data_IF_802499298642
#
_entry.id   IF_802499298642
#
_cell.length_a   1.000
_cell.length_b   1.000
_cell.length_c   1.000
_cell.angle_alpha   90.00
_cell.angle_beta   90.00
_cell.angle_gamma   90.00
#
_symmetry.space_group_name_H-M   'P 1'
#
loop_
_entity.id
_entity.type
_entity.pdbx_description
1 polymer ?
#
# COMPACT_ATOMS: atom_id res chain seq x y z
N UNK A 1 0.20 -14.99 -41.74
CA UNK A 1 -0.20 -13.76 -41.12
C UNK A 1 0.29 -13.98 -39.73
N UNK A 2 1.79 -13.36 -39.25
CA UNK A 2 2.38 -13.18 -38.44
C UNK A 2 1.61 -12.32 -37.39
N UNK A 3 1.55 -12.87 -35.87
CA UNK A 3 0.46 -12.33 -34.84
C UNK A 3 2.25 -10.62 -34.78
N UNK A 4 1.44 -9.66 -34.42
CA UNK A 4 2.22 -8.61 -33.92
C UNK A 4 3.36 -9.50 -32.53
N UNK A 5 4.41 -9.45 -32.78
CA UNK A 5 5.31 -9.59 -31.94
C UNK A 5 4.83 -8.69 -30.61
N UNK A 6 4.03 -8.81 -29.72
CA UNK A 6 3.56 -8.00 -29.04
C UNK A 6 5.31 -7.93 -27.39
N UNK A 7 5.60 -6.69 -27.54
CA UNK A 7 7.03 -6.61 -26.84
C UNK A 7 7.01 -6.84 -25.88
N UNK A 8 7.89 -7.83 -24.94
CA UNK A 8 8.02 -8.30 -23.59
C UNK A 8 7.87 -7.24 -22.72
N UNK A 9 7.18 -7.49 -21.45
CA UNK A 9 6.86 -6.73 -19.96
C UNK A 9 8.22 -6.01 -19.93
N UNK A 10 8.10 -4.90 -19.51
CA UNK A 10 9.45 -3.92 -18.89
C UNK A 10 10.34 -3.87 -19.48
N UNK A 11 10.22 -3.58 -21.10
CA UNK A 11 11.05 -4.01 -22.57
C UNK A 11 11.54 -1.92 -22.45
N UNK A 12 11.17 -1.57 -21.53
CA UNK A 12 11.86 -0.26 -21.36
C UNK A 12 13.16 0.19 -20.30
N UNK A 13 12.82 -1.31 -19.67
CA UNK A 13 14.10 -1.49 -18.24
C UNK A 13 15.15 -2.80 -18.73
N UNK A 14 15.11 -2.96 -20.14
CA UNK A 14 16.30 -4.29 -20.63
C UNK A 14 17.74 -3.91 -19.70
N UNK A 15 17.75 -5.24 -18.93
CA UNK A 15 19.47 -5.12 -18.11
C UNK A 15 20.01 -5.79 -19.06
N UNK A 16 19.97 -6.73 -19.63
CA UNK A 16 20.37 -7.95 -20.53
C UNK A 16 20.31 -9.03 -21.17
N UNK A 17 21.04 -9.04 -22.62
CA UNK A 17 21.02 -9.94 -23.54
C UNK A 17 21.77 -10.67 -23.34
N UNK A 18 22.00 -11.80 -22.84
CA UNK A 18 23.05 -12.83 -22.71
C UNK A 18 22.86 -14.08 -23.40
N UNK A 19 24.20 -15.06 -23.94
CA UNK A 19 24.05 -16.30 -23.91
C UNK A 19 25.13 -17.11 -22.34
N UNK A 20 25.22 -16.19 -21.53
CA UNK A 20 26.30 -17.04 -20.64
C UNK A 20 25.24 -16.76 -19.63
N UNK A 21 25.29 -17.54 -18.40
CA UNK A 21 24.31 -18.19 -18.08
C UNK A 21 24.48 -17.50 -16.53
N UNK A 22 25.51 -16.94 -15.94
CA UNK A 22 26.10 -16.70 -14.78
C UNK A 22 26.02 -15.31 -14.78
N UNK A 23 26.00 -14.55 -16.54
CA UNK A 23 25.55 -13.15 -16.24
C UNK A 23 24.42 -13.01 -16.43
N UNK A 24 23.11 -14.42 -17.00
CA UNK A 24 21.76 -14.26 -16.56
C UNK A 24 21.12 -13.80 -15.02
N UNK A 25 22.00 -14.98 -14.19
CA UNK A 25 22.12 -14.83 -12.63
C UNK A 25 22.14 -13.75 -11.84
N UNK A 26 23.44 -13.24 -12.21
CA UNK A 26 23.99 -11.67 -11.50
C UNK A 26 23.08 -10.81 -11.34
N UNK A 27 22.00 -11.17 -12.94
CA UNK A 27 21.38 -9.82 -13.46
C UNK A 27 20.19 -9.67 -12.68
N UNK A 28 19.31 -11.24 -12.28
CA UNK A 28 18.20 -11.57 -11.99
C UNK A 28 18.40 -11.23 -10.18
N UNK A 29 19.43 -12.11 -9.76
CA UNK A 29 19.73 -11.36 -8.15
C UNK A 29 19.21 -10.71 -7.36
N UNK A 30 19.63 -9.29 -7.85
CA UNK A 30 19.18 -8.32 -6.79
C UNK A 30 18.09 -8.25 -7.25
N UNK A 31 17.21 -8.43 -7.96
CA UNK A 31 15.51 -8.32 -8.26
C UNK A 31 14.70 -9.38 -7.33
N UNK A 32 15.48 -10.48 -7.38
CA UNK A 32 14.77 -11.46 -7.21
C UNK A 32 14.97 -12.69 -5.44
N UNK A 33 14.69 -13.44 -5.30
CA UNK A 33 14.99 -14.22 -4.13
C UNK A 33 16.22 -14.39 -4.21
N UNK A 34 17.27 -15.49 -3.46
CA UNK A 34 18.45 -16.07 -3.81
C UNK A 34 17.69 -17.56 -4.61
N UNK A 35 18.34 -18.02 -5.44
CA UNK A 35 18.61 -19.22 -6.47
C UNK A 35 19.35 -19.65 -6.96
N UNK A 36 19.31 -20.86 -7.53
CA UNK A 36 20.74 -21.36 -8.17
C UNK A 36 20.11 -21.80 -9.92
N UNK A 37 21.17 -21.65 -10.44
CA UNK A 37 20.39 -21.48 -12.25
C UNK A 37 21.62 -22.42 -12.88
N UNK A 38 21.03 -23.59 -13.60
CA UNK A 38 22.09 -24.69 -13.90
C UNK A 38 20.88 -24.53 -16.11
N UNK A 39 21.73 -24.87 -16.46
CA UNK A 39 21.49 -25.27 -17.43
C UNK A 39 20.69 -26.97 -18.03
N UNK A 40 19.94 -26.51 -18.60
CA UNK A 40 19.13 -27.98 -18.71
C UNK A 40 19.76 -29.32 -19.19
N UNK A 41 20.62 -28.69 -20.04
CA UNK A 41 21.10 -29.54 -20.87
C UNK A 41 22.71 -29.03 -21.27
N UNK A 42 23.91 -30.17 -20.96
CA UNK A 42 25.03 -29.61 -21.20
C UNK A 42 25.60 -29.05 -22.48
N UNK A 43 26.52 -27.89 -22.23
CA UNK A 43 26.34 -27.38 -24.18
C UNK A 43 25.63 -26.49 -24.89
N UNK A 44 24.42 -26.49 -24.14
CA UNK A 44 23.41 -25.58 -25.17
C UNK A 44 23.86 -24.13 -25.07
N UNK A 45 23.63 -23.61 -26.15
CA UNK A 45 23.70 -22.27 -25.54
C UNK A 45 22.38 -21.62 -25.69
N UNK A 46 22.30 -20.75 -24.84
CA UNK A 46 21.03 -19.49 -23.69
C UNK A 46 20.84 -18.71 -25.44
N UNK A 47 19.72 -17.92 -24.83
CA UNK A 47 19.53 -16.74 -25.54
C UNK A 47 18.77 -15.95 -24.52
N UNK A 48 19.19 -15.91 -23.74
CA UNK A 48 18.25 -14.93 -22.40
C UNK A 48 18.17 -13.69 -22.67
N UNK A 49 17.17 -13.19 -22.14
CA UNK A 49 17.05 -11.73 -22.00
C UNK A 49 16.50 -11.37 -20.66
N UNK A 50 16.63 -9.95 -19.85
CA UNK A 50 16.46 -9.79 -18.61
C UNK A 50 16.15 -8.28 -18.83
N UNK A 51 14.74 -8.07 -18.38
CA UNK A 51 13.75 -7.14 -17.59
C UNK A 51 13.59 -6.69 -16.55
N UNK A 52 14.18 -5.87 -15.56
CA UNK A 52 13.88 -5.56 -14.30
C UNK A 52 13.98 -4.22 -13.82
N UNK A 53 12.91 -3.70 -13.06
CA UNK A 53 12.99 -2.58 -12.45
C UNK A 53 12.59 -2.52 -11.08
N UNK A 54 12.55 -1.63 -10.00
CA UNK A 54 12.29 -1.63 -8.75
C UNK A 54 11.44 -0.48 -8.51
N UNK A 55 10.07 -0.81 -8.22
CA UNK A 55 8.75 0.02 -7.79
C UNK A 55 8.98 0.19 -6.52
N UNK A 56 9.50 1.22 -5.61
CA UNK A 56 9.76 1.66 -4.58
C UNK A 56 10.37 -0.22 -3.72
N UNK A 57 9.45 -0.73 -2.54
CA UNK A 57 9.93 -2.28 -2.32
C UNK A 57 10.04 -3.32 -3.22
N UNK A 58 9.32 -3.29 -3.83
CA UNK A 58 8.29 -4.46 -5.08
C UNK A 58 9.35 -4.38 -6.17
N UNK A 59 9.83 -5.47 -6.49
CA UNK A 59 10.44 -5.71 -7.75
C UNK A 59 10.22 -6.23 -8.67
N UNK A 60 10.15 -6.19 -9.72
CA UNK A 60 9.46 -6.57 -11.11
C UNK A 60 10.66 -6.87 -11.96
N UNK A 61 10.78 -8.67 -12.36
CA UNK A 61 11.63 -9.14 -13.37
C UNK A 61 11.01 -9.53 -14.12
N UNK A 62 11.19 -9.35 -15.73
CA UNK A 62 10.47 -10.64 -16.44
C UNK A 62 11.72 -10.92 -16.97
N UNK A 63 12.33 -12.27 -17.39
CA UNK A 63 13.15 -13.22 -17.55
C UNK A 63 12.34 -14.14 -18.94
N UNK A 64 13.72 -14.39 -19.79
CA UNK A 64 13.34 -15.13 -20.62
C UNK A 64 14.90 -16.06 -20.86
N UNK A 65 14.95 -17.22 -20.53
CA UNK A 65 16.21 -17.91 -20.98
C UNK A 65 16.61 -18.41 -22.14
N UNK A 66 15.64 -18.42 -22.99
CA UNK A 66 15.75 -18.70 -24.00
C UNK A 66 17.03 -20.65 -24.56
N UNK A 67 17.12 -20.85 -25.68
CA UNK A 67 17.86 -21.97 -26.11
C UNK A 67 17.60 -23.59 -25.46
N UNK A 68 18.07 -24.18 -24.89
CA UNK A 68 17.61 -25.79 -24.12
C UNK A 68 16.89 -25.20 -23.06
N UNK A 69 17.26 -23.64 -22.12
CA UNK A 69 16.35 -24.00 -20.89
C UNK A 69 17.16 -23.63 -19.81
N UNK A 70 16.92 -23.71 -18.81
CA UNK A 70 17.39 -23.77 -17.53
C UNK A 70 16.51 -24.90 -16.77
N UNK A 71 17.10 -25.05 -15.51
CA UNK A 71 16.41 -25.65 -14.28
C UNK A 71 17.49 -24.47 -12.90
N UNK A 72 15.89 -24.07 -12.24
CA UNK A 72 15.83 -22.86 -11.37
C UNK A 72 15.58 -23.44 -9.76
N UNK A 73 16.64 -23.61 -9.35
CA UNK A 73 16.43 -24.26 -7.82
C UNK A 73 16.69 -22.85 -7.11
N UNK A 74 15.56 -23.16 -5.97
CA UNK A 74 15.05 -21.96 -4.88
C UNK A 74 15.28 -22.29 -3.86
N UNK A 75 15.89 -22.14 -2.63
CA UNK A 75 15.64 -22.19 -1.19
C UNK A 75 14.47 -22.13 -0.58
N UNK A 76 13.83 -22.16 0.99
CA UNK A 76 13.09 -21.57 1.24
C UNK A 76 13.18 -20.23 1.12
N UNK A 77 12.29 -19.17 0.77
CA UNK A 77 12.10 -17.65 0.87
C UNK A 77 12.12 -17.07 1.79
N UNK A 78 12.45 -17.36 3.17
CA UNK A 78 12.72 -17.24 4.53
C UNK A 78 12.54 -15.24 4.75
N UNK A 79 11.57 -14.79 5.10
CA UNK A 79 11.62 -13.29 4.90
C UNK A 79 11.24 -12.88 3.99
N UNK A 80 11.26 -13.50 2.70
CA UNK A 80 10.75 -12.77 1.32
C UNK A 80 9.64 -13.71 0.77
N UNK A 81 8.93 -12.70 -0.04
CA UNK A 81 7.70 -13.24 -1.17
C UNK A 81 8.59 -13.02 -2.47
N UNK A 82 8.33 -13.73 -2.77
CA UNK A 82 8.27 -14.02 -4.23
C UNK A 82 7.10 -14.73 -5.38
N UNK A 83 6.87 -14.47 -6.47
CA UNK A 83 5.40 -15.00 -7.08
C UNK A 83 6.20 -15.06 -8.56
N UNK A 84 5.87 -16.43 -9.10
CA UNK A 84 6.26 -16.34 -10.73
C UNK A 84 5.03 -16.62 -10.85
N UNK A 85 5.01 -15.47 -12.81
CA UNK A 85 3.66 -15.73 -13.58
C UNK A 85 4.50 -15.86 -14.91
N UNK A 86 4.44 -17.24 -15.35
CA UNK A 86 5.19 -17.65 -16.36
C UNK A 86 4.19 -17.40 -18.00
N UNK A 87 4.25 -17.32 -18.80
CA UNK A 87 3.70 -16.96 -20.07
C UNK A 87 3.03 -18.60 -20.52
N UNK A 88 3.55 -19.82 -20.46
CA UNK A 88 3.43 -20.89 -20.54
C UNK A 88 3.11 -21.71 -19.52
N UNK A 89 2.77 -22.80 -19.00
CA UNK A 89 3.18 -23.64 -17.86
C UNK A 89 4.52 -24.13 -17.61
N UNK A 90 4.53 -24.52 -16.56
CA UNK A 90 6.24 -24.66 -16.20
C UNK A 90 6.21 -26.13 -15.38
N UNK A 91 7.80 -26.94 -15.33
CA UNK A 91 7.35 -27.99 -14.55
C UNK A 91 7.84 -27.61 -13.10
N UNK A 92 6.86 -27.79 -11.86
CA UNK A 92 7.67 -27.30 -10.55
C UNK A 92 7.65 -28.27 -9.64
N UNK A 93 8.87 -29.00 -9.22
CA UNK A 93 9.18 -29.96 -7.89
C UNK A 93 9.26 -29.53 -6.72
N UNK A 94 8.22 -29.71 -5.42
CA UNK A 94 8.77 -29.66 -4.53
C UNK A 94 9.70 -30.27 -3.59
N UNK A 95 10.86 -29.85 -3.08
CA UNK A 95 11.93 -30.84 -2.56
C UNK A 95 11.38 -31.06 -1.14
N UNK A 96 10.59 -31.54 -0.40
CA UNK A 96 10.08 -32.06 0.95
C UNK A 96 10.20 -33.56 0.64
N UNK A 97 9.79 -33.77 1.62
CA UNK A 97 10.03 -35.43 1.86
C UNK A 97 8.63 -35.97 0.85
N UNK A 98 8.19 -35.84 0.79
CA UNK A 98 6.84 -36.27 -0.14
C UNK A 98 7.04 -35.10 -1.46
N UNK A 99 7.92 -35.28 -2.00
CA UNK A 99 8.02 -34.89 -3.78
C UNK A 99 7.04 -34.84 -4.47
N UNK A 100 6.73 -33.74 -5.03
CA UNK A 100 5.34 -33.44 -5.39
C UNK A 100 5.87 -32.49 -6.96
N UNK A 101 5.27 -33.08 -7.89
CA UNK A 101 5.71 -32.73 -9.18
C UNK A 101 4.27 -31.98 -9.60
N UNK A 102 4.40 -31.19 -10.08
CA UNK A 102 2.78 -29.97 -10.59
C UNK A 102 3.46 -29.44 -11.95
N UNK A 103 3.10 -29.23 -13.00
CA UNK A 103 2.62 -28.45 -14.00
C UNK A 103 2.22 -27.30 -13.57
N UNK A 104 2.99 -26.19 -13.44
CA UNK A 104 2.10 -24.95 -12.87
C UNK A 104 1.99 -24.18 -13.69
N UNK A 105 0.90 -22.94 -13.64
CA UNK A 105 0.96 -21.79 -14.28
C UNK A 105 1.38 -20.61 -13.29
N UNK A 106 0.89 -19.91 -13.00
CA UNK A 106 1.96 -18.63 -11.73
C UNK A 106 1.77 -19.12 -10.26
N UNK A 107 2.70 -19.26 -9.40
CA UNK A 107 3.08 -19.91 -8.53
C UNK A 107 3.81 -18.75 -7.09
N UNK A 108 3.29 -19.25 -6.19
CA UNK A 108 4.18 -18.22 -4.97
C UNK A 108 4.89 -19.41 -4.54
N UNK A 109 6.64 -18.35 -4.58
CA UNK A 109 7.58 -19.33 -3.61
C UNK A 109 7.63 -19.76 -2.28
N UNK A 110 7.56 -21.25 -2.00
CA UNK A 110 7.17 -21.45 -0.36
C UNK A 110 8.73 -21.02 0.48
N UNK A 111 7.77 -20.52 1.62
CA UNK A 111 8.85 -20.18 2.85
C UNK A 111 9.00 -21.13 3.74
N UNK A 112 8.87 -22.60 3.29
CA UNK A 112 9.00 -23.50 4.20
C UNK A 112 10.11 -24.51 3.23
N UNK A 113 9.62 -24.72 2.10
CA UNK A 113 10.25 -25.75 1.41
C UNK A 113 11.48 -25.24 -0.02
N UNK A 114 12.38 -26.31 -0.24
CA UNK A 114 13.44 -26.00 -1.55
C UNK A 114 12.20 -26.43 -2.50
N UNK A 115 12.31 -25.45 -3.69
CA UNK A 115 11.54 -25.73 -4.47
C UNK A 115 12.75 -25.94 -6.34
N UNK A 116 12.02 -27.04 -6.71
CA UNK A 116 13.00 -26.69 -8.07
C UNK A 116 11.62 -26.43 -9.46
N UNK A 117 11.78 -25.37 -10.73
CA UNK A 117 11.24 -25.04 -11.67
C UNK A 117 12.14 -25.05 -12.81
N UNK A 118 11.28 -24.97 -13.73
CA UNK A 118 11.87 -25.50 -15.21
C UNK A 118 10.89 -24.94 -16.33
N UNK A 119 11.32 -23.32 -16.20
CA UNK A 119 10.56 -22.67 -17.33
C UNK A 119 10.58 -22.81 -18.67
N UNK A 120 9.79 -22.74 -19.23
CA UNK A 120 9.52 -22.67 -20.33
C UNK A 120 11.09 -21.78 -21.40
N UNK A 121 11.45 -22.62 -22.46
CA UNK A 121 12.79 -22.20 -22.95
C UNK A 121 12.79 -20.82 -23.15
N UNK A 122 11.40 -20.56 -24.80
CA UNK A 122 11.67 -19.67 -25.03
C UNK A 122 10.23 -18.48 -24.76
N UNK A 123 9.60 -18.56 -23.70
CA UNK A 123 8.26 -17.79 -23.46
C UNK A 123 8.84 -17.63 -22.25
N UNK A 124 9.15 -16.30 -21.75
CA UNK A 124 9.29 -15.40 -20.70
C UNK A 124 8.48 -15.77 -19.36
N UNK A 125 8.97 -15.47 -18.43
CA UNK A 125 8.19 -15.70 -17.00
C UNK A 125 8.17 -14.13 -16.25
N UNK A 126 7.40 -13.16 -15.49
CA UNK A 126 7.41 -12.95 -14.61
C UNK A 126 7.45 -13.32 -13.26
N UNK A 127 8.59 -12.01 -12.82
CA UNK A 127 8.99 -12.24 -11.34
C UNK A 127 8.71 -11.49 -10.55
N UNK A 128 7.81 -11.42 -9.50
CA UNK A 128 7.68 -10.20 -8.41
C UNK A 128 8.04 -10.75 -7.28
N UNK A 129 8.79 -9.82 -6.73
CA UNK A 129 9.75 -9.64 -5.25
C UNK A 129 9.45 -9.11 -4.30
N UNK A 130 9.42 -9.17 -3.36
CA UNK A 130 9.49 -7.81 -2.05
C UNK A 130 9.68 -8.52 -1.09
N UNK A 131 10.12 -8.01 0.56
CA UNK A 131 10.27 -8.72 1.88
C UNK A 131 8.85 -8.85 1.83
N UNK A 132 8.68 -10.26 3.00
CA UNK A 132 7.08 -10.52 3.91
C UNK A 132 7.16 -9.10 4.85
N UNK A 133 7.94 -8.72 5.61
CA UNK A 133 7.78 -7.50 6.27
C UNK A 133 7.37 -6.03 5.60
N UNK A 134 7.45 -6.11 4.27
CA UNK A 134 6.97 -4.99 3.65
C UNK A 134 5.54 -5.57 3.88
N UNK A 135 5.14 -6.33 3.17
CA UNK A 135 3.97 -6.89 3.08
C UNK A 135 2.79 -7.23 4.18
N UNK A 136 3.56 -6.99 5.50
CA UNK A 136 3.24 -6.99 7.39
C UNK A 136 2.80 -6.00 7.02
N UNK A 137 4.13 -4.90 7.23
CA UNK A 137 3.52 -3.67 7.67
C UNK A 137 2.30 -2.67 6.54
N UNK A 138 2.52 -3.09 5.55
CA UNK A 138 1.22 -2.78 4.90
C UNK A 138 -0.28 -3.51 5.01
N UNK A 139 -0.27 -5.01 5.28
CA UNK A 139 -1.49 -5.63 6.11
C UNK A 139 -1.93 -4.62 7.13
N UNK A 140 -0.95 -4.40 8.00
CA UNK A 140 -1.10 -3.47 9.64
C UNK A 140 -1.81 -2.39 9.65
N UNK A 141 -0.85 -1.86 8.68
CA UNK A 141 -1.66 -0.28 8.30
C UNK A 141 -2.75 -0.12 7.89
N UNK A 142 -3.48 -1.63 7.07
CA UNK A 142 -5.08 -1.65 6.68
C UNK A 142 -5.90 -2.25 7.82
N UNK A 143 -5.18 -3.00 8.42
CA UNK A 143 -6.16 -3.48 9.57
C UNK A 143 -6.16 -2.49 10.93
N UNK A 144 -5.35 -1.85 10.89
CA UNK A 144 -5.23 -0.42 12.11
C UNK A 144 -4.54 -1.70 12.89
N UNK A 145 -4.22 -2.56 12.93
CA UNK A 145 -3.41 -3.50 14.03
C UNK A 145 -2.12 -4.15 13.65
N UNK A 146 -1.28 -4.99 14.59
CA UNK A 146 -0.29 -5.84 13.93
C UNK A 146 -1.28 -7.07 13.91
N UNK A 147 -0.79 -7.62 12.85
CA UNK A 147 -1.36 -9.20 11.96
C UNK A 147 -0.70 -10.54 13.37
N UNK A 148 -1.55 -11.33 13.95
CA UNK A 148 -0.96 -12.70 14.45
C UNK A 148 -1.60 -14.10 13.42
N UNK A 149 -1.03 -14.66 13.49
CA UNK A 149 0.15 -15.18 13.48
C UNK A 149 1.38 -14.41 12.15
N UNK A 150 2.45 -14.61 12.31
CA UNK A 150 3.33 -14.35 10.80
C UNK A 150 2.90 -14.35 9.61
N UNK A 151 3.01 -13.10 9.01
CA UNK A 151 2.40 -13.42 7.49
C UNK A 151 2.96 -14.44 6.62
N UNK A 152 2.28 -15.39 6.31
CA UNK A 152 2.53 -16.28 5.44
C UNK A 152 1.86 -16.78 4.42
N UNK A 153 2.12 -17.12 3.05
CA UNK A 153 1.32 -17.13 1.95
C UNK A 153 1.22 -18.93 1.83
N UNK A 154 0.53 -19.34 0.87
CA UNK A 154 0.22 -20.88 0.79
C UNK A 154 0.37 -20.97 -0.19
N UNK A 155 1.30 -21.89 -0.55
CA UNK A 155 1.60 -22.89 -1.43
C UNK A 155 0.08 -23.26 -1.92
N UNK A 156 -0.39 -22.44 -3.39
CA UNK A 156 -1.30 -23.16 -4.01
C UNK A 156 -1.27 -24.19 -5.22
N UNK A 157 -2.28 -25.24 -4.90
CA UNK A 157 -1.98 -26.40 -5.90
C UNK A 157 -2.97 -25.87 -6.98
N UNK A 158 -2.02 -25.45 -7.97
CA UNK A 158 -2.86 -25.00 -9.28
C UNK A 158 -2.36 -23.41 -9.73
N UNK A 159 -2.99 -22.87 -10.63
CA UNK A 159 -2.76 -21.64 -10.93
C UNK A 159 -2.91 -20.98 -9.94
N UNK A 160 -1.74 -20.38 -9.02
CA UNK A 160 -2.00 -19.19 -8.19
C UNK A 160 -2.56 -17.81 -8.66
N UNK A 161 -2.43 -17.50 -9.93
CA UNK A 161 -3.29 -16.72 -10.42
C UNK A 161 -4.28 -17.05 -11.74
N UNK A 162 -4.83 -16.69 -11.64
CA UNK A 162 -5.70 -16.77 -12.69
C UNK A 162 -5.93 -15.74 -13.60
N UNK A 163 -6.00 -15.07 -14.94
CA UNK A 163 -5.53 -14.44 -15.91
C UNK A 163 -6.96 -13.02 -15.65
N UNK A 164 -7.84 -13.43 -14.70
CA UNK A 164 -8.61 -12.15 -14.44
C UNK A 164 -8.72 -11.68 -12.62
N UNK A 165 -7.51 -12.22 -12.05
CA UNK A 165 -7.49 -11.93 -10.73
C UNK A 165 -6.91 -10.56 -10.93
N UNK A 166 -7.17 -9.96 -9.67
CA UNK A 166 -6.76 -8.58 -9.22
C UNK A 166 -5.24 -8.70 -9.46
N UNK A 167 -4.60 -9.85 -8.91
CA UNK A 167 -2.82 -9.58 -9.06
C UNK A 167 -2.67 -9.41 -10.33
N UNK A 168 -2.52 -10.15 -11.35
CA UNK A 168 -2.83 -10.15 -12.77
C UNK A 168 -2.97 -8.66 -13.66
N UNK A 169 -4.21 -8.37 -13.08
CA UNK A 169 -4.74 -6.69 -13.30
C UNK A 169 -3.74 -5.62 -13.39
N UNK A 170 -3.02 -5.87 -11.87
CA UNK A 170 -2.52 -4.82 -11.49
C UNK A 170 -1.25 -5.16 -12.04
N UNK A 171 -0.77 -6.50 -11.81
CA UNK A 171 0.97 -6.21 -12.42
C UNK A 171 1.22 -6.41 -13.64
N UNK A 172 0.30 -6.32 -14.86
CA UNK A 172 -0.02 -5.70 -15.96
C UNK A 172 0.13 -4.11 -16.32
N UNK A 173 -1.29 -3.46 -15.55
CA UNK A 173 -1.37 -2.17 -15.39
C UNK A 173 0.24 -1.84 -15.51
N UNK A 174 0.59 -1.93 -14.10
CA UNK A 174 2.44 -1.36 -13.79
C UNK A 174 3.47 -1.62 -14.80
N UNK A 175 3.24 -2.72 -15.59
CA UNK A 175 4.44 -2.94 -16.90
C UNK A 175 3.46 -1.76 -17.58
N UNK A 176 2.42 -1.88 -17.77
CA UNK A 176 2.21 -0.84 -19.09
C UNK A 176 2.81 0.53 -18.84
N UNK A 177 1.98 0.88 -17.68
CA UNK A 177 2.76 2.41 -17.23
C UNK A 177 3.42 2.66 -17.00
N UNK A 178 4.93 1.67 -16.71
CA UNK A 178 6.13 1.55 -16.56
C UNK A 178 7.32 1.61 -18.23
N UNK A 179 6.43 0.87 -18.70
CA UNK A 179 7.14 0.50 -20.82
C UNK A 179 6.56 2.30 -21.29
N UNK A 180 5.77 2.68 -20.96
CA UNK A 180 5.12 3.77 -21.69
C UNK A 180 5.30 5.32 -20.71
N UNK A 181 5.85 4.88 -19.34
CA UNK A 181 6.58 6.31 -19.31
C UNK A 181 7.85 6.65 -19.40
N UNK A 182 8.52 5.89 -19.61
CA UNK A 182 10.23 6.24 -20.42
C UNK A 182 10.31 7.43 -21.12
N UNK A 183 9.01 7.50 -22.12
CA UNK A 183 9.53 8.45 -23.21
C UNK A 183 9.72 9.88 -23.03
N UNK A 184 9.63 10.62 -22.13
CA UNK A 184 9.88 12.06 -21.54
C UNK A 184 11.20 12.08 -20.65
N UNK A 185 12.30 11.29 -20.70
CA UNK A 185 13.58 12.44 -20.42
C UNK A 185 13.82 12.15 -18.53
N UNK A 186 13.25 11.16 -17.75
CA UNK A 186 13.16 10.69 -16.15
C UNK A 186 12.38 9.57 -15.65
N UNK A 187 12.95 9.26 -14.75
CA UNK A 187 12.23 7.92 -14.46
C UNK A 187 11.38 8.24 -13.61
N UNK A 188 10.59 7.66 -13.33
CA UNK A 188 8.92 7.55 -12.50
C UNK A 188 8.99 8.54 -11.72
N UNK A 189 8.05 9.22 -11.17
CA UNK A 189 7.64 10.28 -10.91
C UNK A 189 7.44 9.53 -9.32
N UNK A 190 8.28 10.27 -8.12
CA UNK A 190 7.89 9.50 -7.24
C UNK A 190 6.90 9.16 -6.20
N UNK A 191 6.03 10.16 -6.38
CA UNK A 191 4.37 9.64 -6.46
C UNK A 191 4.04 8.52 -6.87
N UNK A 192 3.81 8.65 -8.16
CA UNK A 192 3.74 7.63 -8.95
C UNK A 192 4.01 6.58 -8.46
N UNK A 193 5.23 6.24 -8.14
CA UNK A 193 6.35 4.86 -7.86
C UNK A 193 5.71 3.93 -6.47
N UNK A 194 4.94 5.29 -5.84
CA UNK A 194 4.73 4.87 -4.29
C UNK A 194 3.30 4.64 -4.67
N UNK A 195 2.23 4.97 -5.48
CA UNK A 195 0.97 4.72 -6.44
C UNK A 195 0.96 3.74 -6.61
N UNK A 196 2.28 3.13 -7.04
CA UNK A 196 2.28 1.79 -8.02
C UNK A 196 2.63 0.83 -7.05
N UNK A 197 3.43 0.91 -6.26
CA UNK A 197 3.70 0.01 -4.99
C UNK A 197 2.77 -0.10 -4.35
N UNK A 198 2.12 0.97 -3.88
CA UNK A 198 1.09 0.38 -2.76
C UNK A 198 -0.50 -0.26 -3.59
N UNK A 199 -0.59 -0.14 -4.74
CA UNK A 199 -1.52 -1.30 -5.58
C UNK A 199 -0.99 -2.92 -5.81
N UNK A 200 0.67 -2.74 -5.86
CA UNK A 200 0.84 -4.10 -5.95
C UNK A 200 0.68 -5.01 -4.78
N UNK A 201 1.24 -3.98 -3.60
CA UNK A 201 1.24 -5.13 -2.66
C UNK A 201 -0.42 -5.03 -1.85
N UNK A 202 -1.09 -4.20 -2.45
CA UNK A 202 -2.70 -4.58 -1.94
C UNK A 202 -3.33 -5.67 -2.93
N UNK A 203 -2.77 -5.66 -4.23
CA UNK A 203 -2.91 -6.40 -5.18
C UNK A 203 -2.55 -8.40 -4.27
N UNK A 204 -1.11 -8.15 -4.31
CA UNK A 204 -0.57 -9.27 -3.51
C UNK A 204 -1.45 -9.94 -2.09
N UNK A 205 -1.87 -9.11 -1.55
CA UNK A 205 -3.03 -9.40 -0.13
C UNK A 205 -4.44 -9.62 -0.06
N UNK A 206 -4.72 -8.99 -1.27
CA UNK A 206 -5.88 -9.35 -1.71
C UNK A 206 -6.39 -10.52 -2.75
N UNK A 207 -5.34 -10.83 -3.42
CA UNK A 207 -5.45 -11.76 -4.54
C UNK A 207 -4.59 -13.13 -4.11
N UNK A 208 -4.32 -13.24 -3.22
CA UNK A 208 -3.20 -14.52 -2.43
C UNK A 208 -3.92 -15.09 -1.12
N UNK A 209 -4.31 -16.10 -1.40
CA UNK A 209 -4.28 -16.86 0.21
C UNK A 209 -2.94 -16.70 1.03
N UNK A 210 -3.30 -16.50 1.96
CA UNK A 210 -1.91 -16.51 3.42
C UNK A 210 -2.43 -16.90 4.70
N UNK A 211 -2.03 -16.69 5.71
CA UNK A 211 -2.40 -16.46 7.02
C UNK A 211 -3.53 -15.50 7.57
N UNK A 212 -3.63 -14.46 7.13
CA UNK A 212 -4.13 -13.60 7.22
C UNK A 212 -5.65 -12.75 6.28
N UNK A 213 -5.41 -13.28 5.53
CA UNK A 213 -7.05 -13.89 4.16
C UNK A 213 -8.21 -13.45 5.32
N UNK A 214 -8.77 -14.18 6.25
CA UNK A 214 -9.55 -14.23 6.80
C UNK A 214 -9.70 -12.83 7.69
N UNK A 215 -8.55 -12.74 8.01
CA UNK A 215 -9.28 -11.01 9.48
C UNK A 215 -8.82 -10.09 7.93
N UNK A 216 -8.78 -10.31 6.87
CA UNK A 216 -9.01 -9.28 5.86
C UNK A 216 -10.33 -9.32 5.17
N UNK A 217 -11.08 -10.63 5.35
CA UNK A 217 -12.17 -10.81 4.81
C UNK A 217 -13.59 -10.08 5.83
N UNK A 218 -12.73 -10.85 7.36
CA UNK A 218 -13.70 -10.46 8.82
C UNK A 218 -13.80 -8.76 9.31
N UNK A 219 -12.62 -8.19 8.62
CA UNK A 219 -12.34 -6.54 8.66
C UNK A 219 -13.76 -5.92 8.00
N UNK A 220 -14.45 -5.75 8.34
CA UNK A 220 -15.37 -4.35 7.42
C UNK A 220 -14.19 -3.33 8.49
N UNK A 221 -13.72 -2.29 7.44
CA UNK A 221 -13.18 -1.52 7.84
C UNK A 221 -13.56 -1.19 9.43
N UNK A 222 -13.04 -1.91 10.58
CA UNK A 222 -12.82 -0.98 11.49
C UNK A 222 -11.90 0.16 11.57
N UNK A 223 -12.46 1.20 11.51
CA UNK A 223 -11.05 2.27 11.86
C UNK A 223 -10.63 2.23 13.38
N UNK A 224 -9.09 1.69 12.54
CA UNK A 224 -8.17 1.67 14.01
C UNK A 224 -8.40 3.24 15.04
N UNK A 225 -9.19 2.36 16.51
CA UNK A 225 -9.43 3.52 17.48
C UNK A 225 -8.30 4.23 17.52
N UNK A 226 -7.18 3.98 17.42
CA UNK A 226 -6.07 4.47 17.59
C UNK A 226 -5.84 5.90 16.75
N UNK A 227 -6.21 5.95 15.64
CA UNK A 227 -6.33 6.67 14.75
C UNK A 227 -6.96 7.90 14.63
N UNK A 228 -8.35 7.80 15.30
CA UNK A 228 -9.54 8.77 15.83
C UNK A 228 -8.84 9.42 16.69
N UNK A 229 -8.13 8.34 18.28
CA UNK A 229 -7.49 9.16 18.93
C UNK A 229 -6.15 10.44 18.62
N UNK A 230 -6.06 10.17 17.40
CA UNK A 230 -5.14 10.87 16.61
C UNK A 230 -5.03 11.62 16.11
N UNK A 231 -6.90 11.99 15.21
CA UNK A 231 -7.10 12.58 14.27
C UNK A 231 -7.91 13.66 15.69
N UNK A 232 -7.90 13.56 16.92
CA UNK A 232 -8.77 13.82 18.09
C UNK A 232 -8.00 15.08 18.90
N UNK A 233 -6.35 14.49 19.45
CA UNK A 233 -5.41 15.04 19.51
C UNK A 233 -4.73 16.67 18.91
N UNK A 234 -4.56 15.89 17.05
CA UNK A 234 -4.20 16.74 16.13
C UNK A 234 -4.67 18.29 16.66
N UNK A 235 -6.59 17.77 15.83
CA UNK A 235 -7.26 18.66 16.04
C UNK A 235 -7.41 19.67 17.19
N UNK A 236 -7.35 19.11 18.36
CA UNK A 236 -7.46 20.17 19.76
C UNK A 236 -6.22 21.01 20.08
N UNK A 237 -5.08 20.29 19.14
CA UNK A 237 -3.97 21.22 19.22
C UNK A 237 -3.86 22.57 18.16
N UNK A 238 -4.49 21.94 17.08
CA UNK A 238 -4.52 22.73 15.58
C UNK A 238 -5.44 23.48 15.70
N UNK A 239 -6.93 23.65 16.19
CA UNK A 239 -8.39 23.64 15.85
C UNK A 239 -7.93 25.71 16.08
N UNK A 240 -7.34 26.33 16.43
CA UNK A 240 -6.99 27.92 16.03
C UNK A 240 -6.56 28.24 14.99
N UNK A 241 -6.14 27.12 14.20
CA UNK A 241 -4.98 27.45 12.68
C UNK A 241 -6.65 27.35 11.32
N UNK A 242 -6.29 28.03 10.00
CA UNK A 242 -7.15 28.12 9.08
C UNK A 242 -6.87 26.82 8.69
N UNK A 243 -7.08 25.79 8.94
CA UNK A 243 -7.19 24.02 8.98
C UNK A 243 -8.71 23.75 8.67
N UNK A 244 -8.58 22.88 7.27
CA UNK A 244 -9.84 22.11 6.81
C UNK A 244 -9.72 20.65 6.79
N UNK A 245 -10.54 20.15 6.03
CA UNK A 245 -10.55 18.28 6.20
C UNK A 245 -9.17 17.91 5.69
N UNK A 246 -8.91 18.50 4.61
CA UNK A 246 -7.66 17.70 4.08
C UNK A 246 -6.51 17.89 4.26
N UNK A 247 -6.39 19.25 5.32
CA UNK A 247 -4.87 19.09 6.33
C UNK A 247 -5.09 18.31 7.13
N UNK A 248 -6.17 17.62 7.70
CA UNK A 248 -6.24 16.86 9.04
C UNK A 248 -5.80 15.61 8.55
N UNK A 249 -6.90 15.24 7.17
CA UNK A 249 -5.79 13.92 6.27
C UNK A 249 -4.41 13.87 6.13
N UNK A 250 -4.18 14.76 5.48
CA UNK A 250 -2.21 14.64 5.00
C UNK A 250 -1.98 14.80 6.87
N UNK A 251 -2.24 15.24 7.86
CA UNK A 251 -1.11 15.23 8.81
C UNK A 251 -1.20 13.94 9.92
N UNK A 252 -2.52 12.89 9.30
CA UNK A 252 -2.58 11.62 10.22
C UNK A 252 -2.38 10.67 9.31
N UNK A 253 -1.96 10.81 8.05
CA UNK A 253 -1.41 10.22 6.48
C UNK A 253 -2.14 9.41 6.15
N UNK A 254 -3.57 9.67 5.94
CA UNK A 254 -5.08 9.11 5.72
C UNK A 254 -5.58 9.95 4.37
N UNK A 255 -6.39 9.11 3.80
CA UNK A 255 -6.94 9.99 2.69
C UNK A 255 -8.34 10.16 3.19
N UNK A 256 -9.04 11.15 2.75
CA UNK A 256 -10.17 12.25 2.98
C UNK A 256 -11.21 11.25 3.11
N UNK A 257 -11.52 10.26 1.78
CA UNK A 257 -12.74 9.55 2.76
C UNK A 257 -12.55 8.95 4.13
N UNK A 258 -11.23 7.95 3.92
CA UNK A 258 -11.16 7.41 5.41
C UNK A 258 -11.10 7.98 6.40
N UNK A 259 -10.74 9.50 6.40
CA UNK A 259 -10.83 10.60 7.48
C UNK A 259 -12.81 10.67 7.31
N UNK A 260 -13.29 10.40 6.68
CA UNK A 260 -14.97 10.56 6.70
C UNK A 260 -15.74 9.82 7.11
N UNK A 261 -15.19 8.16 6.60
CA UNK A 261 -15.62 7.49 7.52
C UNK A 261 -15.20 7.08 9.29
N UNK A 262 -14.31 7.74 9.68
CA UNK A 262 -13.82 7.48 11.01
C UNK A 262 -14.85 8.55 11.80
N UNK A 263 -14.85 10.09 11.55
CA UNK A 263 -15.55 10.47 11.94
C UNK A 263 -17.23 10.35 12.22
N UNK A 264 -17.37 9.42 10.87
CA UNK A 264 -19.17 8.85 10.76
C UNK A 264 -19.02 8.01 11.60
N UNK A 265 -17.70 6.97 11.93
CA UNK A 265 -18.37 5.83 12.50
C UNK A 265 -17.81 6.05 13.98
N UNK A 266 -16.99 7.02 14.74
CA UNK A 266 -16.59 7.20 15.95
C UNK A 266 -16.95 7.98 16.47
N UNK A 267 -17.97 8.97 16.00
CA UNK A 267 -18.75 10.09 16.44
C UNK A 267 -19.69 10.72 15.85
N UNK A 268 -19.94 9.98 14.66
CA UNK A 268 -21.45 9.62 14.19
C UNK A 268 -21.30 11.04 13.62
N UNK A 269 -20.50 11.92 12.92
CA UNK A 269 -20.25 13.22 12.34
C UNK A 269 -19.42 13.46 10.85
N UNK A 270 -19.44 14.15 10.66
CA UNK A 270 -18.64 14.72 9.40
C UNK A 270 -17.19 15.23 10.07
N UNK A 271 -15.67 15.04 9.27
CA UNK A 271 -14.87 15.81 10.16
C UNK A 271 -15.06 17.33 10.24
N UNK A 272 -15.79 17.99 9.19
CA UNK A 272 -16.01 19.71 9.30
C UNK A 272 -17.12 19.98 10.54
N UNK A 273 -18.17 19.21 11.19
CA UNK A 273 -18.65 19.23 11.96
C UNK A 273 -17.68 18.74 13.27
N UNK A 274 -16.83 18.08 13.01
CA UNK A 274 -16.03 17.60 14.15
C UNK A 274 -15.18 18.71 14.56
N UNK A 275 -14.50 19.02 13.84
CA UNK A 275 -13.40 20.54 13.65
C UNK A 275 -14.39 22.00 14.37
N UNK A 276 -15.56 21.71 14.12
CA UNK A 276 -16.42 22.91 14.30
C UNK A 276 -17.02 22.83 16.38
N UNK A 277 -17.20 21.44 16.41
CA UNK A 277 -17.47 21.26 17.63
C UNK A 277 -16.39 21.24 18.58
N UNK A 278 -14.84 21.14 18.29
CA UNK A 278 -13.77 21.22 19.21
C UNK A 278 -13.46 22.66 19.01
N UNK A 279 -13.64 23.57 18.06
CA UNK A 279 -13.92 25.05 18.14
C UNK A 279 -14.26 25.35 18.93
N UNK A 280 -16.07 25.26 19.14
CA UNK A 280 -17.05 25.86 19.61
C UNK A 280 -16.73 25.42 21.49
N UNK A 281 -16.26 24.01 21.66
CA UNK A 281 -15.79 23.74 23.08
C UNK A 281 -15.15 24.65 23.76
N UNK A 282 -13.47 24.66 22.70
CA UNK A 282 -12.60 25.63 23.13
C UNK A 282 -13.27 27.05 23.52
N UNK A 283 -13.71 27.72 22.53
CA UNK A 283 -14.53 29.16 23.02
C UNK A 283 -15.60 29.36 24.11
N UNK A 284 -16.16 28.25 23.91
CA UNK A 284 -16.93 28.13 25.27
C UNK A 284 -16.07 28.18 26.76
N UNK A 285 -15.54 27.23 27.22
CA UNK A 285 -14.54 27.39 28.20
C UNK A 285 -14.02 28.72 28.10
N UNK A 286 -12.94 29.25 27.38
CA UNK A 286 -12.52 30.51 27.50
C UNK A 286 -13.14 31.67 27.74
N UNK A 287 -15.10 31.49 26.74
CA UNK A 287 -15.73 33.06 27.45
C UNK A 287 -16.27 32.54 29.33
N UNK A 288 -16.05 30.84 29.67
CA UNK A 288 -16.76 30.86 30.72
C UNK A 288 -15.26 31.08 32.05
N UNK A 289 -14.10 30.82 31.29
CA UNK A 289 -13.07 31.72 32.04
C UNK A 289 -12.43 33.05 31.87
N UNK A 290 -13.41 33.85 31.31
CA UNK A 290 -12.75 35.31 30.79
C UNK A 290 -13.01 36.18 32.33
N UNK A 291 -12.10 36.37 32.93
CA UNK A 291 -12.39 37.22 34.36
C UNK A 291 -11.89 38.86 33.90
N UNK A 292 -12.61 39.99 34.21
CA UNK A 292 -12.65 41.29 34.62
C UNK A 292 -10.98 41.61 35.01
N UNK A 293 -10.55 41.98 33.69
CA UNK A 293 -8.95 42.32 33.70
C UNK A 293 -8.47 43.93 32.80
N UNK A 294 -7.47 44.53 33.21
CA UNK A 294 -7.09 46.24 32.93
C UNK A 294 -7.54 45.93 30.72
N UNK A 295 -7.40 44.67 30.47
CA UNK A 295 -7.88 44.49 29.22
C UNK A 295 -8.91 43.49 29.28
N UNK A 296 -10.23 43.97 28.82
CA UNK A 296 -11.65 43.20 28.46
C UNK A 296 -11.41 42.46 27.14
N UNK A 297 -11.73 40.60 27.30
CA UNK A 297 -11.59 39.89 26.34
C UNK A 297 -13.05 40.29 25.86
N UNK A 298 -13.37 40.75 24.37
CA UNK A 298 -14.32 40.12 23.76
C UNK A 298 -14.73 39.00 23.04
N UNK A 299 -16.25 38.73 22.97
CA UNK A 299 -16.33 37.52 21.85
C UNK A 299 -15.83 37.58 20.58
N UNK A 300 -15.76 38.54 20.16
CA UNK A 300 -14.19 38.82 18.94
C UNK A 300 -13.44 38.33 18.99
N UNK A 301 -12.43 38.47 19.83
CA UNK A 301 -11.36 37.86 20.60
C UNK A 301 -11.26 36.75 20.67
N UNK A 302 -12.41 36.37 21.48
CA UNK A 302 -12.33 34.32 21.99
C UNK A 302 -12.67 33.80 20.70
N UNK A 303 -13.57 34.38 19.68
CA UNK A 303 -13.70 33.57 18.51
C UNK A 303 -12.78 33.40 17.45
N UNK A 304 -11.92 34.76 17.29
CA UNK A 304 -10.79 34.52 16.52
C UNK A 304 -10.06 33.80 17.44
N UNK A 305 -9.47 33.71 18.22
CA UNK A 305 -8.52 32.67 18.91
C UNK A 305 -8.71 31.20 18.99
N UNK A 306 -10.25 30.80 18.60
CA UNK A 306 -11.03 29.79 18.53
C UNK A 306 -11.16 29.07 16.97
N UNK A 307 -10.45 30.07 16.12
CA UNK A 307 -10.05 29.99 14.57
C UNK A 307 -11.41 30.24 13.43
N UNK A 308 -12.30 31.05 14.21
CA UNK A 308 -13.44 31.66 13.54
C UNK A 308 -12.88 33.04 12.70
N UNK A 309 -13.53 33.15 11.31
CA UNK A 309 -13.31 34.50 10.56
C UNK A 309 -14.60 34.94 10.53
N UNK A 310 -15.70 34.54 10.92
CA UNK A 310 -16.93 35.16 10.43
C UNK A 310 -17.41 35.10 11.79
N UNK A 311 -18.03 36.54 12.32
CA UNK A 311 -18.91 36.24 13.77
C UNK A 311 -20.44 35.71 13.76
N UNK A 312 -20.94 35.77 12.48
CA UNK A 312 -21.84 35.91 12.42
C UNK A 312 -22.46 33.89 12.50
N UNK A 313 -21.44 33.54 11.43
CA UNK A 313 -21.30 32.24 11.57
C UNK A 313 -20.92 31.24 13.29
N UNK A 314 -19.98 31.66 13.58
CA UNK A 314 -19.78 31.50 15.27
C UNK A 314 -20.92 31.53 16.19
N UNK A 315 -21.47 33.48 15.80
CA UNK A 315 -22.77 33.10 16.98
C UNK A 315 -24.16 32.13 16.74
N UNK A 316 -24.08 31.91 15.34
CA UNK A 316 -25.26 30.98 15.29
C UNK A 316 -24.79 29.57 14.91
N UNK A 317 -23.84 28.99 14.96
CA UNK A 317 -23.14 27.84 15.63
C UNK A 317 -23.11 27.71 16.91
N UNK A 318 -22.77 28.79 17.44
CA UNK A 318 -22.32 28.79 19.46
C UNK A 318 -24.49 28.79 19.78
N UNK A 319 -25.23 29.11 19.86
CA UNK A 319 -26.60 29.29 19.72
C UNK A 319 -27.22 28.08 19.13
N UNK A 320 -26.44 27.49 18.17
CA UNK A 320 -27.50 25.82 17.90
C UNK A 320 -26.58 24.56 18.81
N UNK A 321 -25.53 24.88 19.14
CA UNK A 321 -24.70 23.84 19.83
C UNK A 321 -25.17 24.20 21.68
N UNK A 322 -24.70 25.23 21.97
CA UNK A 322 -25.17 25.61 23.94
C UNK A 322 -26.24 25.98 23.78
N UNK A 323 -27.32 26.60 23.48
CA UNK A 323 -28.95 26.83 23.26
C UNK A 323 -28.76 28.89 23.78
N UNK A 324 -27.58 29.28 24.26
CA UNK A 324 -27.29 30.39 24.37
C UNK A 324 -26.29 31.13 23.49
N UNK A 325 -26.62 32.39 23.71
CA UNK A 325 -25.58 33.56 23.08
C UNK A 325 -23.89 33.15 23.36
N UNK A 326 -22.78 33.42 22.88
CA UNK A 326 -21.97 34.11 23.07
C UNK A 326 -21.91 34.69 24.37
N UNK A 327 -22.49 35.99 23.91
CA UNK A 327 -22.23 36.96 24.74
C UNK A 327 -22.96 36.85 26.17
N UNK A 328 -24.05 35.90 25.92
CA UNK A 328 -24.73 35.51 27.20
C UNK A 328 -24.10 34.88 28.10
N UNK A 329 -22.94 34.03 27.56
CA UNK A 329 -22.29 33.11 28.36
C UNK A 329 -21.32 34.15 28.68
N UNK A 330 -20.60 34.89 28.29
CA UNK A 330 -19.60 36.10 28.81
C UNK A 330 -20.37 36.93 29.90
N UNK A 331 -21.23 37.49 29.78
CA UNK A 331 -22.01 38.19 30.90
C UNK A 331 -22.25 37.83 31.70
N UNK A 332 -22.90 36.11 31.90
CA UNK A 332 -23.13 35.63 32.97
C UNK A 332 -21.48 35.34 33.62
N UNK A 333 -20.46 35.14 33.29
CA UNK A 333 -19.42 34.71 33.93
C UNK A 333 -18.57 36.25 34.96
N UNK A 334 -19.12 37.13 33.91
CA UNK A 334 -18.39 38.82 34.57
C UNK A 334 -19.28 39.37 35.52
N UNK A 335 -21.05 38.68 35.60
CA UNK A 335 -21.50 39.09 36.79
C UNK A 335 -21.88 38.34 37.97
N UNK A 336 -21.36 36.83 37.62
CA UNK A 336 -21.11 36.53 38.67
C UNK A 336 -19.71 36.19 40.11
N UNK A 337 -20.19 36.66 40.90
CA UNK A 337 -19.64 37.37 42.47
C UNK A 337 -18.62 36.43 42.89
#
# INVERSE_FOLDING_TARGET
MTSPETSPPLSAYQRVVSKDIDVLHDTVEPFAVGHDLQAREPGVTLDGRVNAVGVGSVNLVWVRYGGGGVIVDTPPTEGHFAMCAPIAPMGVEYRSTHNRDTAGGSLVLSHDEAMRMTPHPTLGCLVIATSTGRLADHLDRHLGREHSPPLRFHSVDGPAITPSSIVERTWRHVCDVLDHATGRGGGLHPLAARSLEESLLTAILLGLPHTATESLAEAPARVPHHLAGTIREWVETHHHRPIGVTDIAAAVGIGVRQLQAICQDQWGMTPTQFLRGVRLDHARTALVEARPGPRTVTVTDIAGAAGYLHMSRFAAHYRQRFGETPTQTLKRTVDAP
#
